data_IF_216391538030
#
_entry.id   IF_216391538030
#
_cell.length_a   1.000
_cell.length_b   1.000
_cell.length_c   1.000
_cell.angle_alpha   90.00
_cell.angle_beta   90.00
_cell.angle_gamma   90.00
#
_symmetry.space_group_name_H-M   'P 1'
#
loop_
_entity.id
_entity.type
_entity.pdbx_description
1 polymer ?
#
# COMPACT_ATOMS: atom_id res chain seq x y z
N UNK A 1 -22.04 3.07 30.45
CA UNK A 1 -23.84 2.95 29.39
C UNK A 1 -23.50 1.65 28.51
N UNK A 2 -24.59 0.58 28.44
CA UNK A 2 -23.94 -0.81 27.53
C UNK A 2 -25.44 -0.49 26.69
N UNK A 3 -24.91 -1.09 25.32
CA UNK A 3 -25.09 -1.41 24.01
C UNK A 3 -25.48 -2.88 24.34
N UNK A 4 -27.02 -3.58 23.48
CA UNK A 4 -27.16 -4.82 23.18
C UNK A 4 -26.98 -4.56 21.18
N UNK A 5 -25.79 -5.15 20.94
CA UNK A 5 -25.43 -5.58 19.50
C UNK A 5 -26.08 -7.08 18.85
N UNK A 6 -26.56 -7.06 18.05
CA UNK A 6 -27.06 -8.51 17.37
C UNK A 6 -26.24 -8.59 16.35
N UNK A 7 -25.57 -9.79 16.54
CA UNK A 7 -24.49 -10.14 15.50
C UNK A 7 -25.22 -11.22 14.23
N UNK A 8 -25.01 -11.18 13.25
CA UNK A 8 -25.52 -12.12 12.22
C UNK A 8 -24.38 -12.91 11.26
N UNK A 9 -23.80 -14.20 11.72
CA UNK A 9 -22.73 -14.84 11.03
C UNK A 9 -23.05 -15.20 9.74
N UNK A 10 -22.26 -15.73 8.65
CA UNK A 10 -22.35 -15.56 7.41
C UNK A 10 -23.43 -16.96 7.31
N UNK A 11 -23.22 -17.76 8.42
CA UNK A 11 -24.11 -18.98 8.02
C UNK A 11 -25.46 -19.02 8.86
N UNK A 12 -26.34 -17.32 8.87
CA UNK A 12 -27.04 -17.17 9.48
C UNK A 12 -27.27 -17.20 10.75
N UNK A 13 -26.55 -17.89 11.58
CA UNK A 13 -26.76 -17.83 12.99
C UNK A 13 -26.78 -16.38 14.02
N UNK A 14 -27.77 -15.99 14.68
CA UNK A 14 -27.66 -14.66 15.52
C UNK A 14 -27.33 -15.11 16.46
N UNK A 15 -26.17 -13.88 17.00
CA UNK A 15 -25.99 -13.93 18.44
C UNK A 15 -26.51 -12.34 19.36
N UNK A 16 -26.45 -12.54 20.54
CA UNK A 16 -26.88 -10.95 20.87
C UNK A 16 -25.57 -10.82 22.00
N UNK A 17 -25.00 -9.71 21.73
CA UNK A 17 -23.88 -9.52 22.91
C UNK A 17 -24.36 -8.08 23.89
N UNK A 18 -23.62 -7.58 24.64
CA UNK A 18 -23.65 -6.18 25.39
C UNK A 18 -21.91 -5.41 25.08
N UNK A 19 -22.24 -4.21 24.76
CA UNK A 19 -20.72 -3.80 24.49
C UNK A 19 -21.07 -2.29 25.43
N UNK A 20 -19.79 -1.91 26.18
CA UNK A 20 -19.66 -0.55 26.95
C UNK A 20 -18.32 -0.08 25.82
N UNK A 21 -18.94 1.16 25.02
CA UNK A 21 -18.43 1.95 24.46
C UNK A 21 -17.10 2.40 24.93
N UNK A 22 -17.23 2.68 26.32
CA UNK A 22 -16.47 3.73 27.50
C UNK A 22 -15.18 2.80 28.32
N UNK A 23 -15.56 1.82 28.36
CA UNK A 23 -14.86 0.49 29.05
C UNK A 23 -13.90 -0.30 28.07
N UNK A 24 -14.46 -0.30 26.76
CA UNK A 24 -14.64 -1.64 25.99
C UNK A 24 -14.74 -2.99 26.09
N UNK A 25 -15.74 -3.25 27.51
CA UNK A 25 -16.12 -4.50 27.96
C UNK A 25 -16.86 -5.22 27.04
N UNK A 26 -17.14 -6.42 26.94
CA UNK A 26 -17.94 -7.09 26.15
C UNK A 26 -18.91 -8.21 27.22
N UNK A 27 -19.90 -8.64 27.30
CA UNK A 27 -20.54 -9.60 27.96
C UNK A 27 -21.62 -10.37 27.11
N UNK A 28 -22.00 -11.43 27.20
CA UNK A 28 -23.04 -12.46 26.76
C UNK A 28 -22.16 -13.12 24.80
N UNK A 29 -21.17 -13.26 25.19
CA UNK A 29 -20.25 -13.48 23.29
C UNK A 29 -19.88 -14.95 24.12
N UNK A 30 -20.79 -16.31 23.80
CA UNK A 30 -20.38 -17.56 23.49
C UNK A 30 -19.28 -18.06 22.37
N UNK A 31 -17.98 -16.87 22.55
CA UNK A 31 -17.08 -17.76 21.43
C UNK A 31 -16.27 -18.64 21.75
N UNK A 32 -16.39 -20.03 21.75
CA UNK A 32 -15.42 -20.86 21.63
C UNK A 32 -13.89 -20.22 20.62
N UNK A 33 -13.55 -19.63 21.01
CA UNK A 33 -12.80 -18.54 20.27
C UNK A 33 -11.33 -19.87 20.36
N UNK A 34 -11.22 -20.89 19.44
CA UNK A 34 -10.14 -21.55 18.77
C UNK A 34 -9.53 -20.52 18.27
N UNK A 35 -8.44 -19.99 18.85
CA UNK A 35 -7.40 -19.04 18.38
C UNK A 35 -6.67 -19.58 17.28
N UNK A 36 -6.82 -19.29 16.03
CA UNK A 36 -5.73 -19.54 15.22
C UNK A 36 -4.37 -19.75 15.94
N UNK A 37 -3.89 -20.71 15.24
CA UNK A 37 -2.29 -21.07 15.69
C UNK A 37 -1.68 -20.03 14.84
N UNK A 38 -1.20 -18.77 15.52
CA UNK A 38 -0.62 -17.90 15.00
C UNK A 38 1.10 -17.92 15.30
N UNK A 39 1.96 -17.81 14.54
CA UNK A 39 3.14 -17.41 14.68
C UNK A 39 3.69 -16.08 15.90
N UNK A 40 4.08 -16.51 17.15
CA UNK A 40 4.33 -15.66 17.72
C UNK A 40 5.55 -14.47 16.97
N UNK A 41 4.84 -13.57 17.27
CA UNK A 41 5.78 -12.28 16.96
C UNK A 41 6.30 -11.68 17.98
N UNK A 42 7.28 -10.80 17.86
CA UNK A 42 8.42 -10.51 18.80
C UNK A 42 7.75 -9.06 19.44
N UNK A 43 7.95 -9.13 20.83
CA UNK A 43 6.93 -8.11 21.55
C UNK A 43 8.17 -6.42 20.81
N UNK A 44 7.15 -5.36 20.71
CA UNK A 44 7.95 -4.26 20.37
C UNK A 44 7.72 -3.54 21.28
N UNK A 45 8.82 -2.39 21.68
CA UNK A 45 8.44 -1.12 22.11
C UNK A 45 8.96 -0.09 21.67
N UNK A 46 8.77 1.40 22.14
CA UNK A 46 9.77 2.22 21.52
C UNK A 46 11.30 2.33 22.09
N UNK A 47 11.76 1.69 22.89
CA UNK A 47 13.07 1.02 23.35
C UNK A 47 13.77 0.17 22.63
N UNK A 48 13.19 -0.54 22.33
CA UNK A 48 13.26 -2.16 21.79
C UNK A 48 12.36 -2.17 20.37
N UNK A 49 12.58 -1.21 19.06
CA UNK A 49 11.68 -1.52 17.76
C UNK A 49 12.37 -2.88 17.26
N UNK A 50 11.20 -3.21 16.60
CA UNK A 50 11.74 -4.40 15.34
C UNK A 50 12.28 -3.54 14.12
N UNK A 51 13.59 -3.84 13.76
CA UNK A 51 14.16 -3.30 12.56
C UNK A 51 13.46 -3.56 11.25
N UNK A 52 13.71 -3.02 10.17
CA UNK A 52 13.47 -2.99 9.02
C UNK A 52 13.84 -4.12 8.35
N UNK A 53 12.89 -5.43 7.90
CA UNK A 53 13.64 -6.10 6.60
C UNK A 53 13.84 -5.01 5.58
N UNK A 54 14.82 -5.90 4.94
CA UNK A 54 15.45 -5.34 3.49
C UNK A 54 14.68 -6.20 2.50
N UNK A 55 14.17 -7.43 2.83
CA UNK A 55 13.20 -8.24 1.91
C UNK A 55 11.62 -7.59 1.52
N UNK A 56 11.39 -6.60 1.38
CA UNK A 56 9.86 -6.49 1.46
C UNK A 56 9.04 -7.21 0.48
N UNK A 57 7.88 -7.93 0.61
CA UNK A 57 7.16 -8.65 -0.21
C UNK A 57 6.57 -7.46 -1.02
N UNK A 58 6.30 -6.52 -0.98
CA UNK A 58 6.02 -5.23 -1.34
C UNK A 58 6.06 -3.90 -1.67
N UNK A 59 7.20 -3.39 -2.22
CA UNK A 59 7.68 -2.29 -2.59
C UNK A 59 6.41 -1.18 -3.22
N UNK A 60 6.44 -0.32 -1.87
CA UNK A 60 5.54 1.10 -2.84
C UNK A 60 6.25 2.41 -3.42
N UNK A 61 6.62 2.69 -3.84
CA UNK A 61 6.99 4.18 -4.63
C UNK A 61 6.67 5.01 -4.78
N UNK A 62 6.67 6.26 -4.20
CA UNK A 62 5.75 7.29 -4.09
C UNK A 62 6.33 8.34 -5.16
N UNK A 63 5.80 8.91 -6.33
CA UNK A 63 6.18 9.55 -7.25
C UNK A 63 6.33 11.22 -6.77
N UNK A 64 5.73 11.09 -6.11
CA UNK A 64 5.53 12.68 -5.49
C UNK A 64 3.72 12.60 -4.97
N UNK A 65 3.47 14.16 -4.78
CA UNK A 65 2.28 14.19 -3.55
C UNK A 65 1.10 14.96 -4.82
N UNK A 66 1.75 15.46 -5.92
CA UNK A 66 1.02 16.23 -6.60
C UNK A 66 -0.13 15.57 -7.69
N UNK A 67 -1.22 15.95 -7.60
CA UNK A 67 -2.60 15.84 -7.99
C UNK A 67 -3.60 16.72 -8.64
N UNK A 68 -3.89 16.09 -9.89
CA UNK A 68 -5.20 16.91 -10.42
C UNK A 68 -6.62 17.16 -9.77
N UNK A 69 -7.08 16.55 -9.01
CA UNK A 69 -8.14 16.60 -7.98
C UNK A 69 -7.84 17.26 -6.59
N UNK A 70 -8.97 17.63 -6.06
CA UNK A 70 -8.53 18.12 -4.75
C UNK A 70 -10.08 17.01 -3.89
N UNK A 71 -9.99 16.06 -3.73
CA UNK A 71 -11.01 15.59 -3.39
C UNK A 71 -10.55 15.95 -1.35
N UNK A 72 -12.22 16.05 -1.05
CA UNK A 72 -12.13 16.41 0.48
C UNK A 72 -11.88 15.14 1.16
N UNK A 73 -11.53 14.53 0.95
CA UNK A 73 -11.24 13.14 1.95
C UNK A 73 -9.64 12.38 1.68
N UNK A 74 -9.52 13.33 1.12
CA UNK A 74 -7.54 13.10 0.72
C UNK A 74 -6.70 13.71 1.70
N UNK A 75 -5.84 12.34 2.21
CA UNK A 75 -5.47 12.47 3.57
C UNK A 75 -3.64 13.01 2.93
N UNK A 76 -3.61 12.91 1.54
CA UNK A 76 -2.03 13.47 1.36
C UNK A 76 -2.28 15.14 0.82
N UNK A 77 -3.55 15.43 0.65
CA UNK A 77 -4.15 17.08 0.40
C UNK A 77 -2.82 17.90 1.52
N UNK A 78 -3.05 17.84 2.82
CA UNK A 78 -2.09 18.76 3.69
C UNK A 78 -0.67 18.76 3.53
N UNK A 79 0.13 17.64 3.00
CA UNK A 79 1.29 17.52 2.62
C UNK A 79 1.79 18.23 1.18
N UNK A 80 0.82 18.77 0.20
CA UNK A 80 1.23 19.17 -1.21
C UNK A 80 2.17 20.44 -1.10
N UNK A 81 1.39 21.74 -0.40
CA UNK A 81 2.72 22.52 0.01
C UNK A 81 3.98 22.26 0.50
N UNK A 82 4.57 21.53 1.48
CA UNK A 82 6.00 20.98 1.57
C UNK A 82 6.52 20.48 0.94
N UNK A 83 5.65 19.51 -0.36
CA UNK A 83 6.10 18.75 -1.22
C UNK A 83 7.56 19.30 -2.05
N UNK A 84 8.97 18.90 -1.73
CA UNK A 84 9.42 18.98 -2.71
C UNK A 84 9.42 18.21 -4.39
N UNK A 85 9.56 19.04 -5.10
CA UNK A 85 9.38 18.86 -6.52
C UNK A 85 10.22 17.86 -7.21
N UNK A 86 10.10 16.97 -7.38
CA UNK A 86 10.89 15.71 -7.78
C UNK A 86 10.79 15.80 -8.98
N UNK A 87 12.12 15.51 -9.70
CA UNK A 87 13.09 15.56 -11.03
C UNK A 87 13.27 14.63 -12.01
N UNK A 88 13.63 14.37 -13.28
CA UNK A 88 13.97 12.92 -13.21
C UNK A 88 15.33 12.20 -13.16
N UNK A 89 16.00 13.18 -13.00
CA UNK A 89 17.13 12.85 -11.52
C UNK A 89 16.97 12.18 -10.72
N UNK A 90 16.15 12.74 -10.09
CA UNK A 90 15.47 11.36 -8.82
C UNK A 90 15.84 10.13 -9.19
N UNK A 91 14.89 9.30 -10.30
CA UNK A 91 14.24 8.38 -10.63
C UNK A 91 16.18 8.11 -10.74
N UNK A 92 17.02 8.48 -11.20
CA UNK A 92 18.88 7.41 -11.12
C UNK A 92 19.29 7.47 -10.03
N UNK A 93 18.91 8.52 -9.95
CA UNK A 93 19.52 8.52 -7.95
C UNK A 93 19.03 7.85 -7.30
N UNK A 94 17.51 7.29 -7.16
CA UNK A 94 16.60 6.29 -6.69
C UNK A 94 17.35 4.39 -6.86
N UNK A 95 17.05 4.27 -8.08
CA UNK A 95 17.25 3.04 -9.03
C UNK A 95 19.06 2.87 -8.32
N UNK A 96 20.47 3.76 -8.26
CA UNK A 96 21.45 3.60 -7.83
C UNK A 96 21.78 2.98 -6.42
N UNK A 97 20.43 3.90 -5.75
CA UNK A 97 20.43 3.28 -4.16
C UNK A 97 19.73 2.53 -3.88
N UNK A 98 19.31 1.52 -4.51
CA UNK A 98 17.96 0.66 -4.61
C UNK A 98 18.73 -0.66 -3.69
N UNK A 99 19.75 -0.96 -4.69
CA UNK A 99 20.35 -2.18 -3.74
C UNK A 99 21.00 -1.81 -2.05
N UNK A 100 21.28 -0.73 -1.71
CA UNK A 100 21.49 -0.66 -0.55
C UNK A 100 20.74 -0.77 0.76
N UNK A 101 19.33 -0.44 -0.16
CA UNK A 101 18.26 -0.54 0.77
C UNK A 101 17.51 -2.15 0.87
N UNK A 102 17.16 -2.62 -0.30
CA UNK A 102 16.60 -4.16 -0.88
C UNK A 102 17.72 -4.85 -0.76
N UNK A 103 17.45 -6.06 -0.25
CA UNK A 103 18.21 -6.98 -0.57
C UNK A 103 17.87 -8.86 -1.46
N UNK A 104 16.20 -9.06 -1.53
CA UNK A 104 15.51 -9.72 -2.20
C UNK A 104 14.93 -8.63 -3.00
N UNK A 105 14.79 -9.33 -4.36
CA UNK A 105 13.41 -8.71 -5.28
C UNK A 105 12.11 -8.94 -4.73
N UNK A 106 11.05 -8.05 -4.82
CA UNK A 106 10.22 -7.93 -4.17
C UNK A 106 9.10 -8.86 -5.06
N UNK A 107 7.64 -9.17 -4.41
CA UNK A 107 6.36 -9.97 -5.28
C UNK A 107 5.97 -8.54 -5.96
N UNK A 108 5.91 -7.74 -5.67
CA UNK A 108 5.08 -6.95 -6.40
C UNK A 108 5.34 -5.33 -5.89
N UNK A 109 5.46 -4.38 -7.13
CA UNK A 109 6.07 -2.98 -6.81
C UNK A 109 4.50 -2.37 -6.97
N UNK A 110 3.82 -1.36 -6.52
CA UNK A 110 2.78 -0.78 -6.29
C UNK A 110 3.82 1.00 -6.72
N UNK A 111 3.06 1.64 -7.57
CA UNK A 111 3.26 3.11 -7.93
C UNK A 111 2.53 3.91 -7.36
N UNK A 112 2.52 4.59 -6.10
CA UNK A 112 1.50 5.72 -5.77
C UNK A 112 1.86 7.03 -5.75
N UNK A 113 1.31 7.51 -5.46
CA UNK A 113 1.53 9.15 -5.59
C UNK A 113 0.38 10.02 -5.16
N UNK A 114 0.28 11.28 -5.85
CA UNK A 114 -1.09 11.87 -5.71
C UNK A 114 -2.10 11.53 -6.73
N UNK A 115 -1.43 12.02 -8.21
CA UNK A 115 -2.17 11.30 -9.08
C UNK A 115 -0.75 10.83 -9.71
N UNK A 116 -0.11 9.24 -10.22
CA UNK A 116 0.87 8.81 -10.37
C UNK A 116 1.06 8.96 -12.26
N UNK A 117 -0.05 9.37 -12.62
CA UNK A 117 0.09 9.82 -14.23
C UNK A 117 0.19 10.94 -14.73
N UNK A 118 0.61 12.47 -13.80
CA UNK A 118 1.01 13.27 -13.93
C UNK A 118 2.85 13.34 -13.93
N UNK A 119 3.02 11.86 -13.74
CA UNK A 119 4.21 12.25 -13.86
C UNK A 119 4.70 10.93 -14.77
N UNK A 120 4.04 10.77 -15.38
CA UNK A 120 4.67 9.74 -16.69
C UNK A 120 5.72 9.78 -17.35
N UNK A 121 6.84 10.78 -17.38
CA UNK A 121 8.25 10.68 -17.69
C UNK A 121 9.35 10.05 -16.84
N UNK A 122 8.42 9.87 -15.22
CA UNK A 122 9.69 9.04 -14.41
C UNK A 122 9.22 7.61 -14.64
N UNK A 123 7.69 7.43 -14.59
CA UNK A 123 6.99 6.11 -14.45
C UNK A 123 8.04 5.50 -16.00
N UNK A 124 8.10 6.16 -17.23
CA UNK A 124 8.39 6.06 -18.53
C UNK A 124 9.95 5.47 -18.69
N UNK A 125 10.48 5.91 -17.41
CA UNK A 125 12.31 5.96 -17.04
C UNK A 125 12.17 4.41 -15.89
N UNK A 126 11.17 4.80 -15.07
CA UNK A 126 11.54 3.83 -13.63
C UNK A 126 10.90 2.51 -14.23
N UNK A 127 9.83 1.99 -14.33
CA UNK A 127 9.09 0.90 -14.55
C UNK A 127 10.00 -0.22 -15.55
N UNK A 128 10.42 0.44 -16.51
CA UNK A 128 11.62 -0.50 -17.49
C UNK A 128 12.78 -1.33 -16.70
N UNK A 129 13.10 -0.03 -16.17
CA UNK A 129 14.70 0.01 -15.26
C UNK A 129 14.22 -1.10 -14.00
N UNK A 130 12.91 -0.89 -13.60
CA UNK A 130 12.58 -1.89 -12.35
C UNK A 130 12.35 -3.47 -13.17
N UNK A 131 11.57 -3.36 -14.07
CA UNK A 131 11.13 -4.62 -14.67
C UNK A 131 12.52 -5.31 -14.89
N UNK A 132 13.73 -4.92 -15.52
CA UNK A 132 14.55 -5.73 -15.93
C UNK A 132 15.56 -6.23 -14.66
N UNK A 133 15.51 -5.35 -13.68
CA UNK A 133 15.67 -6.04 -12.50
C UNK A 133 15.38 -6.60 -11.50
N UNK A 134 14.28 -6.41 -11.44
CA UNK A 134 13.17 -7.44 -10.94
C UNK A 134 12.51 -8.44 -11.95
N UNK A 135 12.95 -9.57 -13.01
CA UNK A 135 12.08 -10.36 -13.88
C UNK A 135 10.99 -10.95 -12.98
N UNK A 136 9.65 -10.98 -13.74
CA UNK A 136 8.55 -11.62 -12.64
C UNK A 136 8.07 -11.09 -11.55
N UNK A 137 8.25 -9.41 -11.28
CA UNK A 137 7.96 -8.71 -10.82
C UNK A 137 6.90 -8.17 -11.06
N UNK A 138 5.17 -8.25 -10.39
CA UNK A 138 3.76 -7.72 -10.41
C UNK A 138 4.19 -6.27 -10.04
N UNK A 139 3.48 -5.55 -11.35
CA UNK A 139 3.34 -3.58 -10.86
C UNK A 139 1.82 -3.63 -10.85
N UNK A 140 1.86 -2.57 -9.99
CA UNK A 140 0.13 -2.15 -9.64
C UNK A 140 0.29 -0.74 -9.83
N UNK A 141 -0.76 -0.09 -10.13
CA UNK A 141 -0.91 1.58 -9.89
C UNK A 141 -1.93 1.89 -9.40
N UNK A 142 -1.62 3.04 -8.25
CA UNK A 142 -3.24 3.28 -7.57
C UNK A 142 -3.11 4.90 -8.12
N UNK A 143 -4.27 4.88 -9.18
CA UNK A 143 -4.44 6.18 -9.82
C UNK A 143 -6.35 6.48 -9.98
N UNK A 144 -6.61 7.84 -10.00
CA UNK A 144 -7.60 8.27 -10.24
C UNK A 144 -8.57 7.95 -11.43
N UNK A 145 -7.77 7.68 -12.17
CA UNK A 145 -7.83 6.99 -13.44
C UNK A 145 -8.10 8.43 -14.95
N UNK A 146 -8.35 9.16 -14.45
CA UNK A 146 -8.78 10.76 -15.13
C UNK A 146 -8.08 10.86 -16.41
N UNK A 147 -6.39 10.48 -16.20
CA UNK A 147 -5.71 10.84 -16.85
C UNK A 147 -5.22 9.51 -17.83
N UNK A 148 -6.01 8.80 -17.83
CA UNK A 148 -5.70 7.62 -18.75
C UNK A 148 -6.07 7.43 -19.86
N UNK A 149 -5.11 7.35 -21.18
CA UNK A 149 -5.31 7.43 -22.38
C UNK A 149 -5.01 5.78 -22.89
N UNK A 150 -4.98 5.56 -24.75
CA UNK A 150 -4.86 4.96 -25.48
C UNK A 150 -3.20 4.27 -25.13
N UNK A 151 -2.37 5.68 -24.72
CA UNK A 151 -1.33 5.05 -25.09
C UNK A 151 -0.81 4.42 -23.48
N UNK A 152 -0.98 5.08 -22.39
CA UNK A 152 -1.15 4.82 -20.76
C UNK A 152 -1.44 3.75 -20.36
N UNK A 153 -2.48 3.09 -21.35
CA UNK A 153 -3.38 1.82 -21.73
C UNK A 153 -2.56 0.77 -22.14
N UNK A 154 -2.01 0.94 -23.13
CA UNK A 154 -1.23 0.12 -24.34
C UNK A 154 0.20 -0.02 -23.62
N UNK A 155 0.78 0.85 -22.80
CA UNK A 155 1.89 0.67 -21.93
C UNK A 155 2.21 -0.13 -20.82
N UNK A 156 1.00 0.23 -19.75
CA UNK A 156 0.50 -0.11 -18.86
C UNK A 156 0.14 -1.84 -18.80
N UNK A 157 -0.22 -2.31 -19.27
CA UNK A 157 -1.47 -3.36 -19.65
C UNK A 157 -1.00 -4.18 -21.40
N UNK A 158 0.19 -4.22 -21.37
CA UNK A 158 0.34 -4.91 -22.55
C UNK A 158 1.31 -5.73 -21.07
N UNK A 159 0.72 -7.40 -21.74
CA UNK A 159 1.29 -8.40 -21.29
C UNK A 159 2.70 -8.22 -21.83
N UNK A 160 3.72 -8.55 -20.94
CA UNK A 160 5.10 -8.89 -21.58
C UNK A 160 5.09 -10.09 -22.21
N UNK A 161 4.53 -9.92 -23.84
CA UNK A 161 4.86 -10.87 -24.65
C UNK A 161 6.05 -11.24 -24.69
N UNK A 162 6.85 -11.90 -23.45
CA UNK A 162 7.88 -13.08 -23.37
C UNK A 162 8.39 -13.55 -24.93
N UNK A 163 9.48 -13.29 -25.25
CA UNK A 163 9.93 -14.10 -26.88
C UNK A 163 10.30 -15.40 -26.13
#
# INVERSE_FOLDING_TARGET
MWFDLTLEARDGARHTLRYNPHTSECEGLPLPMEPGVFEPVPRVSKDQPLGKSRAPRVLKIQLGLSCNYACSYCNQAFQIADATVSKLADVEHFLTQLDGWIAQAPEQIEIWGGEPFLYWAKIKRLVPALAERFPGVLFSIITNGSLLNREKRKRCFRPTLTA
#
